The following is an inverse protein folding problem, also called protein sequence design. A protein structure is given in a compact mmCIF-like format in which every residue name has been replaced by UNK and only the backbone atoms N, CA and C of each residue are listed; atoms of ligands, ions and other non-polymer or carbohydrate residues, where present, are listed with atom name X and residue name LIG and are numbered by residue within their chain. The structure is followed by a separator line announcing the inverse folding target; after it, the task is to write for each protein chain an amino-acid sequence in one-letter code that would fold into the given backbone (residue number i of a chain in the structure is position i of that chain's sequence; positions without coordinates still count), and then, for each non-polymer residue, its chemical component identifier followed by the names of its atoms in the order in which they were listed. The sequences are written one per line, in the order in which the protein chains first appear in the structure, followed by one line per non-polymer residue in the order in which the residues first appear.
data_IF_767805143196
#
_entry.id   IF_767805143196
#
_cell.length_a   1.000
_cell.length_b   1.000
_cell.length_c   1.000
_cell.angle_alpha   90.00
_cell.angle_beta   90.00
_cell.angle_gamma   90.00
#
_symmetry.space_group_name_H-M   'P 1'
#
loop_
_entity.id
_entity.type
_entity.pdbx_description
1 polymer ?
#
# COMPACT_ATOMS: atom_id res chain seq x y z
N UNK A 1 -16.51 -0.34 -20.97
CA UNK A 1 -15.40 -0.64 -20.48
C UNK A 1 -14.95 -2.18 -20.41
N UNK A 2 -13.30 -2.32 -20.87
CA UNK A 2 -13.49 -3.36 -21.20
C UNK A 2 -13.39 -4.09 -19.55
N UNK A 3 -12.89 -5.44 -19.60
CA UNK A 3 -13.08 -5.99 -17.71
C UNK A 3 -11.85 -5.89 -17.38
N UNK A 4 -11.72 -5.24 -16.07
CA UNK A 4 -10.98 -4.51 -15.31
C UNK A 4 -9.94 -5.92 -14.85
N UNK A 5 -8.65 -5.81 -14.72
CA UNK A 5 -7.36 -6.22 -13.99
C UNK A 5 -6.89 -6.32 -13.22
N UNK A 6 -6.48 -6.83 -12.11
CA UNK A 6 -5.35 -6.32 -11.13
C UNK A 6 -4.04 -7.01 -10.96
N UNK A 7 -3.14 -5.93 -11.49
CA UNK A 7 -1.41 -6.66 -11.09
C UNK A 7 -1.24 -7.19 -9.90
N UNK A 8 -0.43 -7.54 -9.40
CA UNK A 8 0.38 -7.39 -8.00
C UNK A 8 1.85 -7.22 -8.31
N UNK A 9 2.48 -6.15 -7.56
CA UNK A 9 3.93 -6.50 -7.78
C UNK A 9 4.34 -6.82 -5.70
N UNK A 10 4.96 -7.61 -5.91
CA UNK A 10 5.67 -8.22 -4.75
C UNK A 10 7.06 -7.15 -4.19
N UNK A 11 7.32 -7.64 -3.28
CA UNK A 11 8.46 -6.41 -3.00
C UNK A 11 9.92 -6.55 -3.98
N UNK A 12 10.10 -5.04 -4.55
CA UNK A 12 11.47 -5.05 -5.20
C UNK A 12 11.94 -3.69 -4.77
N UNK A 13 13.40 -3.51 -4.72
CA UNK A 13 14.49 -2.33 -4.06
C UNK A 13 14.49 -1.28 -4.88
N UNK A 14 13.54 -1.05 -6.25
CA UNK A 14 13.22 0.22 -6.52
C UNK A 14 14.46 0.73 -6.47
N UNK A 15 15.23 0.11 -6.70
CA UNK A 15 17.00 1.22 -6.97
C UNK A 15 16.93 2.29 -8.21
N UNK A 16 16.97 3.75 -7.98
CA UNK A 16 16.76 4.43 -8.85
C UNK A 16 15.54 5.06 -9.22
N UNK A 17 14.73 5.21 -8.44
CA UNK A 17 13.45 5.93 -8.48
C UNK A 17 13.50 6.95 -7.68
N UNK A 18 13.08 8.06 -8.64
CA UNK A 18 13.16 9.52 -7.77
C UNK A 18 11.80 10.00 -8.55
N UNK A 19 11.11 10.72 -7.21
CA UNK A 19 9.88 11.67 -6.86
C UNK A 19 10.03 12.95 -8.43
N UNK A 20 8.81 13.22 -9.02
CA UNK A 20 9.06 14.44 -9.81
C UNK A 20 9.52 14.60 -11.35
N UNK A 21 11.04 12.93 -11.10
CA UNK A 21 11.37 13.01 -12.23
C UNK A 21 10.36 12.41 -13.53
N UNK A 22 10.07 12.56 -14.75
CA UNK A 22 9.46 12.06 -15.69
C UNK A 22 9.79 10.57 -15.65
N UNK A 23 8.33 9.91 -16.50
CA UNK A 23 8.42 8.46 -16.23
C UNK A 23 9.51 7.71 -17.27
N UNK A 24 9.63 8.38 -18.32
CA UNK A 24 10.77 8.47 -19.35
C UNK A 24 12.69 8.47 -18.93
N UNK A 25 12.49 8.98 -18.00
CA UNK A 25 13.77 9.68 -17.39
C UNK A 25 14.22 8.80 -16.54
N UNK A 26 13.48 7.60 -15.84
CA UNK A 26 13.41 6.87 -14.79
C UNK A 26 14.38 5.81 -15.10
N UNK A 27 15.00 4.78 -14.64
CA UNK A 27 16.01 3.53 -14.96
C UNK A 27 14.29 2.60 -15.40
N UNK A 28 14.49 1.77 -16.97
CA UNK A 28 14.10 0.51 -17.30
C UNK A 28 13.82 -0.37 -15.88
N UNK A 29 14.34 -0.51 -14.89
CA UNK A 29 14.14 -1.51 -13.71
C UNK A 29 13.17 -0.88 -12.79
N UNK A 30 12.50 -0.18 -12.81
CA UNK A 30 11.84 0.48 -11.96
C UNK A 30 10.16 -0.62 -12.57
N UNK A 31 9.69 -1.26 -11.96
CA UNK A 31 8.48 -2.27 -12.49
C UNK A 31 7.58 -1.12 -13.03
N UNK A 32 6.61 -1.47 -14.20
CA UNK A 32 6.20 -0.57 -14.52
C UNK A 32 3.97 -0.49 -13.58
N UNK A 33 4.46 -1.57 -13.09
CA UNK A 33 3.31 -1.46 -11.83
C UNK A 33 3.59 -0.66 -10.59
N UNK A 34 4.90 -0.19 -9.81
CA UNK A 34 4.63 0.94 -9.41
C UNK A 34 4.96 1.61 -9.97
N UNK A 35 5.50 2.26 -10.97
CA UNK A 35 5.23 3.62 -11.92
C UNK A 35 3.47 3.71 -11.75
N UNK A 36 2.98 2.74 -12.46
CA UNK A 36 1.61 3.24 -12.23
C UNK A 36 0.66 3.22 -11.55
N UNK A 37 1.16 2.24 -9.95
CA UNK A 37 0.45 2.66 -8.74
C UNK A 37 0.85 4.41 -8.27
N UNK A 38 2.48 4.99 -8.37
CA UNK A 38 2.38 5.98 -8.00
C UNK A 38 1.73 7.13 -8.84
N UNK A 39 1.55 6.67 -10.33
CA UNK A 39 0.41 8.16 -11.02
C UNK A 39 -0.46 8.07 -10.31
N UNK A 40 -1.21 7.09 -10.13
CA UNK A 40 -2.73 7.07 -9.16
C UNK A 40 -2.52 7.76 -7.93
N UNK A 41 -1.47 7.50 -7.29
CA UNK A 41 -0.99 8.49 -6.19
C UNK A 41 -1.01 9.72 -6.28
N UNK A 42 -0.42 10.08 -7.27
CA UNK A 42 -0.16 11.21 -7.56
C UNK A 42 -1.64 12.47 -7.75
N UNK A 43 -2.37 11.71 -8.78
CA UNK A 43 -3.45 12.26 -8.79
C UNK A 43 -4.39 12.30 -7.71
N UNK A 44 -4.68 11.56 -6.88
CA UNK A 44 -5.38 11.25 -5.59
C UNK A 44 -4.75 12.33 -4.73
N UNK A 45 -3.83 12.00 -4.14
CA UNK A 45 -2.90 12.57 -2.61
C UNK A 45 -2.72 13.70 -3.26
N UNK A 46 -1.97 14.19 -4.43
CA UNK A 46 -0.92 15.29 -4.76
C UNK A 46 -2.22 16.40 -5.47
N UNK A 47 -2.91 16.02 -6.32
CA UNK A 47 -3.63 16.74 -6.72
C UNK A 47 -4.67 17.03 -6.26
N UNK A 48 -5.63 16.25 -6.31
CA UNK A 48 -7.01 15.83 -5.38
C UNK A 48 -6.87 16.56 -4.24
N UNK A 49 -6.25 15.74 -2.83
CA UNK A 49 -6.17 16.08 -1.23
C UNK A 49 -5.06 17.17 -1.33
N UNK A 50 -3.76 17.44 -1.86
CA UNK A 50 -3.11 18.12 -1.98
C UNK A 50 -1.76 18.20 -0.85
N UNK A 51 -1.51 16.88 -0.74
CA UNK A 51 -0.97 16.23 0.36
C UNK A 51 0.49 16.68 -0.53
N UNK A 52 1.79 17.04 0.22
CA UNK A 52 2.90 17.06 -0.68
C UNK A 52 3.40 15.97 -1.25
N UNK A 53 4.08 16.10 -2.04
CA UNK A 53 4.44 14.73 -3.75
C UNK A 53 5.55 14.64 -2.90
N UNK A 54 6.60 15.15 -2.31
CA UNK A 54 7.66 14.10 -1.67
C UNK A 54 6.90 13.64 -0.55
N UNK A 55 5.99 13.57 0.23
CA UNK A 55 5.71 12.38 1.06
C UNK A 55 4.99 11.52 0.51
N UNK A 56 4.48 11.15 -0.92
CA UNK A 56 4.40 9.84 -1.51
C UNK A 56 5.43 9.07 -2.10
N UNK A 57 6.71 9.09 -1.33
CA UNK A 57 6.96 8.00 -1.27
C UNK A 57 8.23 7.76 0.06
N UNK A 58 8.10 6.34 0.29
CA UNK A 58 8.48 6.28 2.07
C UNK A 58 9.32 5.00 1.66
N UNK A 59 10.19 4.33 3.01
CA UNK A 59 10.80 4.17 3.31
C UNK A 59 10.37 2.26 3.32
N UNK A 60 8.93 2.38 3.08
CA UNK A 60 8.68 1.00 2.88
C UNK A 60 8.03 0.52 2.10
N UNK A 61 7.85 1.95 0.77
CA UNK A 61 7.36 1.24 -0.84
C UNK A 61 8.30 0.17 -1.59
N UNK A 62 9.37 -0.04 -1.07
CA UNK A 62 10.72 -1.19 -1.72
C UNK A 62 9.95 -2.40 -0.76
N UNK A 63 9.42 -2.43 0.28
CA UNK A 63 9.44 -3.25 0.59
C UNK A 63 7.88 -3.82 1.11
N UNK A 64 7.04 -3.47 0.41
CA UNK A 64 5.64 -3.37 -0.20
C UNK A 64 5.19 -4.40 -1.16
N UNK A 65 4.45 -4.88 -0.97
CA UNK A 65 3.61 -5.35 -2.23
C UNK A 65 2.47 -4.06 -2.74
N UNK A 66 2.48 -3.83 -3.94
CA UNK A 66 1.47 -2.95 -4.78
C UNK A 66 0.48 -3.79 -5.46
N UNK A 67 -1.06 -3.66 -5.58
CA UNK A 67 -1.73 -3.81 -6.37
C UNK A 67 -2.21 -2.80 -7.06
N UNK A 68 -2.33 -2.77 -8.03
CA UNK A 68 -3.22 -2.10 -9.34
C UNK A 68 -4.04 -2.77 -9.86
N UNK A 69 -5.58 -1.57 -10.08
CA UNK A 69 -6.39 -2.31 -11.00
C UNK A 69 -6.35 -1.49 -12.12
N UNK A 70 -6.81 -2.10 -13.28
CA UNK A 70 -6.38 -1.68 -14.61
C UNK A 70 -7.82 -1.71 -15.49
N UNK A 71 -8.24 -0.50 -16.44
CA UNK A 71 -9.47 -0.90 -17.10
C UNK A 71 -9.05 -0.80 -18.72
N UNK A 72 -9.15 -1.09 -19.15
CA UNK A 72 -9.29 -1.21 -21.00
C UNK A 72 -9.96 0.21 -21.54
N UNK A 73 -9.35 1.33 -21.83
CA UNK A 73 -9.60 2.42 -22.41
C UNK A 73 -9.50 2.12 -24.11
N UNK A 74 -10.61 2.22 -24.85
CA UNK A 74 -10.69 2.41 -26.43
C UNK A 74 -10.34 4.02 -26.87
N UNK A 75 -9.24 3.89 -26.94
CA UNK A 75 -8.71 5.88 -27.82
C UNK A 75 -9.09 5.58 -29.33
N UNK A 76 -9.84 6.43 -29.71
CA UNK A 76 -10.00 6.93 -31.46
C UNK A 76 -8.65 7.45 -31.80
N UNK A 77 -7.76 6.68 -32.52
CA UNK A 77 -6.68 7.61 -33.14
C UNK A 77 -6.97 8.23 -34.32
N UNK A 78 -7.72 7.36 -35.02
CA UNK A 78 -7.98 8.02 -36.47
C UNK A 78 -9.65 8.05 -36.25
N UNK A 79 -10.27 9.13 -36.76
CA UNK A 79 -11.92 9.26 -36.84
C UNK A 79 -12.04 8.51 -38.22
N UNK A 80 -13.19 7.74 -38.32
CA UNK A 80 -14.15 7.52 -39.88
C UNK A 80 -14.74 8.92 -40.33
N UNK A 81 -14.07 8.80 -41.95
CA UNK A 81 -14.08 10.19 -42.09
C UNK A 81 -15.29 9.26 -43.60
N UNK A 82 -16.05 10.02 -43.50
CA UNK A 82 -17.58 9.79 -44.74
C UNK A 82 -17.22 10.55 -45.80
N UNK A 83 -17.75 10.07 -47.18
CA UNK A 83 -17.86 10.98 -48.38
C UNK A 83 -19.51 11.52 -48.34
N UNK A 84 -19.89 12.35 -49.44
CA UNK A 84 -21.45 13.30 -49.28
C UNK A 84 -21.99 11.81 -49.77
N UNK A 85 -21.73 10.93 -50.66
CA UNK A 85 -22.60 9.43 -50.74
C UNK A 85 -22.93 8.49 -49.40
N UNK A 86 -22.06 8.83 -49.01
CA UNK A 86 -22.14 7.95 -47.26
C UNK A 86 -20.94 6.51 -46.71
N UNK A 87 -20.48 6.63 -48.02
CA UNK A 87 -19.25 5.98 -48.27
C UNK A 87 -17.77 5.90 -47.36
N UNK A 88 -17.48 5.08 -46.80
CA UNK A 88 -16.75 5.37 -45.93
C UNK A 88 -15.06 5.35 -46.81
N UNK A 89 -14.15 6.51 -46.59
CA UNK A 89 -13.39 6.97 -47.04
C UNK A 89 -12.23 6.64 -46.50
N UNK A 90 -12.14 6.85 -45.31
CA UNK A 90 -11.29 6.42 -44.60
C UNK A 90 -11.74 5.73 -42.83
N UNK A 91 -11.38 4.13 -42.84
CA UNK A 91 -11.97 3.72 -41.64
C UNK A 91 -11.44 4.27 -40.11
N UNK A 92 -11.79 3.87 -39.34
CA UNK A 92 -11.45 3.91 -37.82
C UNK A 92 -10.85 3.49 -37.63
N UNK A 93 -9.08 3.98 -36.76
CA UNK A 93 -8.62 3.23 -36.15
C UNK A 93 -8.58 3.27 -34.27
N UNK A 94 -9.15 2.73 -34.01
CA UNK A 94 -8.80 2.70 -32.35
C UNK A 94 -7.60 2.26 -31.93
N UNK A 95 -7.38 2.54 -30.57
CA UNK A 95 -6.12 1.47 -29.96
C UNK A 95 -6.56 1.33 -28.77
N UNK A 96 -6.21 0.01 -28.10
CA UNK A 96 -7.22 -0.01 -26.33
C UNK A 96 -5.68 0.06 -25.58
N UNK A 97 -6.02 1.02 -24.45
CA UNK A 97 -5.09 1.12 -23.60
C UNK A 97 -5.59 0.86 -22.35
N UNK A 98 -4.71 -0.03 -21.63
CA UNK A 98 -4.97 -0.39 -19.92
C UNK A 98 -4.61 0.67 -19.52
N UNK A 99 -5.34 1.37 -18.61
CA UNK A 99 -4.80 2.58 -17.86
C UNK A 99 -5.30 2.27 -16.23
N UNK A 100 -4.38 2.37 -15.32
CA UNK A 100 -4.42 2.16 -13.80
C UNK A 100 -5.60 3.00 -13.67
N UNK A 101 -6.23 2.90 -12.65
CA UNK A 101 -7.39 3.76 -12.10
C UNK A 101 -7.61 3.10 -10.53
N UNK A 102 -6.65 2.71 -9.77
CA UNK A 102 -6.72 2.51 -8.62
C UNK A 102 -5.36 1.67 -7.86
N UNK A 103 -5.20 1.75 -7.01
CA UNK A 103 -3.94 1.21 -6.13
C UNK A 103 -4.39 1.20 -4.66
N UNK A 104 -3.50 -0.17 -4.25
CA UNK A 104 -3.44 -0.31 -2.82
C UNK A 104 -2.01 -0.80 -2.56
N UNK A 105 -1.57 -0.88 -1.20
CA UNK A 105 -0.21 -0.91 -1.10
C UNK A 105 -0.45 -1.65 0.65
N UNK A 106 0.25 -2.76 0.33
CA UNK A 106 0.10 -3.74 1.82
C UNK A 106 1.70 -3.86 2.18
N UNK A 107 2.11 -3.15 3.45
CA UNK A 107 3.47 -2.86 4.28
C UNK A 107 3.61 -4.10 5.27
N UNK A 108 4.46 -4.50 5.26
CA UNK A 108 5.07 -5.76 6.14
C UNK A 108 5.61 -4.90 7.47
N UNK A 109 5.43 -5.70 8.38
CA UNK A 109 5.89 -5.77 9.46
C UNK A 109 7.36 -5.96 9.73
N UNK A 110 8.61 -4.95 10.58
CA UNK A 110 7.66 -4.31 11.44
C UNK A 110 7.46 -3.30 11.05
N UNK A 111 6.90 -2.31 12.10
CA UNK A 111 6.46 -0.92 11.84
C UNK A 111 6.91 -0.02 12.81
N UNK A 112 6.54 1.59 12.73
CA UNK A 112 7.03 2.14 13.68
C UNK A 112 5.70 2.35 15.10
N UNK A 113 6.12 3.02 15.83
CA UNK A 113 4.87 2.78 16.62
C UNK A 113 3.72 3.50 16.64
N UNK A 114 2.82 2.72 17.06
CA UNK A 114 1.42 3.48 16.62
C UNK A 114 1.03 4.89 17.07
N UNK A 115 0.85 5.96 16.54
CA UNK A 115 0.73 7.24 16.39
C UNK A 115 -0.37 7.60 17.88
N UNK A 116 0.03 8.60 18.47
CA UNK A 116 -0.47 8.74 19.82
C UNK A 116 -1.63 9.49 19.52
N UNK A 117 -2.54 8.98 20.51
CA UNK A 117 -3.72 10.04 20.68
C UNK A 117 -3.51 11.42 20.66
N UNK A 118 -4.48 12.27 19.46
CA UNK A 118 -4.34 13.40 19.24
C UNK A 118 -2.79 14.23 18.91
N UNK A 119 -2.08 12.97 18.62
CA UNK A 119 -0.94 13.52 17.70
C UNK A 119 -0.77 13.94 16.37
N UNK A 120 -0.41 15.18 16.15
CA UNK A 120 -0.34 15.57 14.60
C UNK A 120 1.11 15.29 13.65
N UNK A 121 1.16 14.65 12.89
CA UNK A 121 2.13 14.17 12.07
C UNK A 121 2.17 14.68 10.73
N UNK A 122 3.57 15.25 10.77
CA UNK A 122 4.31 15.31 8.80
C UNK A 122 5.47 14.55 8.42
N UNK A 123 4.97 13.96 7.64
CA UNK A 123 6.09 12.88 6.69
C UNK A 123 6.52 11.97 7.74
N UNK A 124 4.99 11.25 8.65
CA UNK A 124 5.51 10.23 9.39
C UNK A 124 6.20 10.33 10.83
N UNK A 125 6.09 11.68 10.90
CA UNK A 125 7.43 12.44 12.01
C UNK A 125 6.51 13.36 13.03
N UNK A 126 6.18 13.02 14.41
CA UNK A 126 5.32 13.63 15.51
C UNK A 126 5.99 15.72 15.54
N UNK A 127 4.86 15.74 14.94
CA UNK A 127 5.43 17.69 15.23
C UNK A 127 5.89 17.58 16.85
N UNK A 128 6.79 19.03 17.04
CA UNK A 128 7.41 18.68 18.15
C UNK A 128 8.39 17.62 18.76
N UNK A 129 8.59 16.51 18.37
CA UNK A 129 9.84 15.72 17.91
C UNK A 129 10.65 16.07 17.30
N UNK A 130 10.85 16.93 16.75
CA UNK A 130 11.69 17.39 15.81
C UNK A 130 13.55 17.04 16.23
N UNK A 131 13.79 17.31 17.62
CA UNK A 131 14.79 16.66 18.44
C UNK A 131 15.32 15.06 18.28
N UNK A 132 14.74 14.69 18.24
CA UNK A 132 14.82 12.97 18.26
C UNK A 132 14.56 12.27 16.89
N UNK A 133 14.94 12.50 15.80
CA UNK A 133 14.55 12.62 14.47
C UNK A 133 15.84 11.57 13.73
N UNK A 134 16.65 11.13 15.06
CA UNK A 134 17.50 9.90 14.83
C UNK A 134 16.98 8.22 14.49
N UNK A 135 15.95 8.24 14.33
CA UNK A 135 15.05 6.66 13.89
C UNK A 135 14.79 6.75 12.69
N UNK A 136 14.96 7.35 11.57
CA UNK A 136 15.21 7.01 10.08
C UNK A 136 15.95 5.72 10.19
N UNK A 137 15.83 4.73 10.54
CA UNK A 137 16.82 3.44 10.36
C UNK A 137 15.94 2.98 9.42
N UNK A 138 16.72 2.32 8.73
CA UNK A 138 16.43 1.67 7.47
C UNK A 138 15.28 0.66 7.91
N UNK A 139 14.15 0.63 6.82
CA UNK A 139 13.06 -0.29 7.13
C UNK A 139 13.76 -1.73 7.48
N UNK A 140 15.23 -2.32 6.80
CA UNK A 140 15.87 -3.71 7.43
C UNK A 140 16.16 -3.44 8.72
N UNK A 141 16.53 -2.48 9.60
CA UNK A 141 16.79 -2.40 10.55
C UNK A 141 15.81 -1.80 11.58
N UNK A 142 14.81 -1.93 11.39
CA UNK A 142 13.53 -1.59 12.46
C UNK A 142 13.62 -2.76 13.19
N UNK A 143 13.98 -2.61 14.48
CA UNK A 143 13.86 -3.88 16.05
C UNK A 143 12.38 -4.65 15.77
N UNK A 144 12.12 -5.55 16.23
CA UNK A 144 10.98 -6.24 16.65
C UNK A 144 10.69 -5.01 18.41
N UNK A 145 10.54 -3.66 18.20
CA UNK A 145 10.42 -3.10 19.52
C UNK A 145 8.63 -3.40 19.70
N UNK A 146 8.73 -3.41 21.42
CA UNK A 146 7.55 -3.53 22.03
C UNK A 146 6.80 -1.95 21.83
N UNK A 147 5.46 -2.05 21.05
CA UNK A 147 4.84 -0.87 21.08
C UNK A 147 3.61 -0.90 22.24
N UNK A 148 2.84 0.27 22.59
CA UNK A 148 1.46 0.04 23.48
C UNK A 148 0.90 -0.63 22.82
N UNK A 149 0.31 -1.43 23.86
CA UNK A 149 -1.15 -2.10 24.04
C UNK A 149 -2.29 -1.06 23.33
N UNK A 150 -3.01 -1.61 22.43
CA UNK A 150 -4.35 -0.82 21.80
C UNK A 150 -5.59 -1.89 22.12
N UNK A 151 -6.52 -1.31 21.43
CA UNK A 151 -8.06 -2.12 21.71
C UNK A 151 -7.48 -3.70 21.33
N UNK A 152 -7.05 -3.91 19.89
CA UNK A 152 -6.81 -4.95 18.76
C UNK A 152 -5.22 -5.44 19.05
N UNK A 153 -4.69 -4.46 19.43
CA UNK A 153 -3.17 -4.99 18.99
C UNK A 153 -2.69 -5.18 20.67
N UNK A 154 -1.93 -6.16 20.90
CA UNK A 154 -1.54 -6.45 22.25
C UNK A 154 -0.15 -5.66 22.58
N UNK A 155 0.94 -5.10 21.35
CA UNK A 155 1.81 -4.19 21.26
C UNK A 155 3.09 -4.84 20.98
N UNK A 156 2.61 -5.97 20.43
CA UNK A 156 3.88 -7.28 20.32
C UNK A 156 3.48 -7.92 18.89
N UNK A 157 2.25 -8.31 18.59
CA UNK A 157 1.80 -9.32 17.73
C UNK A 157 2.28 -8.69 16.57
N UNK A 158 3.09 -8.82 15.27
CA UNK A 158 2.87 -8.97 13.83
C UNK A 158 1.86 -8.42 13.48
N UNK A 159 1.93 -7.31 12.85
CA UNK A 159 0.57 -6.94 11.94
C UNK A 159 0.93 -6.45 10.80
N UNK A 160 0.65 -6.53 9.70
CA UNK A 160 0.28 -5.82 8.23
C UNK A 160 -0.11 -4.98 7.93
N UNK A 161 0.44 -3.70 7.39
CA UNK A 161 -0.58 -2.91 7.17
C UNK A 161 -1.08 -2.54 5.59
N UNK A 162 -2.21 -1.64 5.62
CA UNK A 162 -2.40 -1.36 4.09
C UNK A 162 -3.03 -0.32 4.41
N UNK A 163 -2.53 0.66 2.76
CA UNK A 163 -2.79 2.17 2.84
C UNK A 163 -2.74 2.17 1.49
N UNK A 164 -2.16 3.27 1.43
CA UNK A 164 -2.14 4.02 -0.18
C UNK A 164 -3.54 3.51 -0.91
N UNK A 165 -4.55 3.27 -0.08
CA UNK A 165 -5.59 2.80 -1.12
C UNK A 165 -6.15 4.31 -1.99
N UNK A 166 -6.03 4.03 -3.20
CA UNK A 166 -6.30 5.33 -4.00
C UNK A 166 -7.53 4.67 -5.27
N UNK A 167 -8.60 5.62 -5.97
CA UNK A 167 -8.81 5.48 -6.90
C UNK A 167 -9.50 7.25 -7.79
N UNK A 168 -8.86 6.75 -9.04
CA UNK A 168 -9.40 7.97 -9.76
C UNK A 168 -10.62 7.97 -10.12
N UNK A 169 -10.62 9.70 -9.71
CA UNK A 169 -12.15 10.34 -9.37
C UNK A 169 -13.32 9.64 -10.19
N UNK A 170 -12.76 9.60 -11.71
CA UNK A 170 -13.79 9.52 -12.69
C UNK A 170 -13.90 7.73 -12.29
N UNK A 171 -13.64 6.99 -11.90
CA UNK A 171 -13.49 5.59 -12.09
C UNK A 171 -13.77 5.31 -10.01
N UNK A 172 -14.54 6.00 -10.03
CA UNK A 172 -15.19 6.03 -8.35
C UNK A 172 -16.83 5.47 -8.55
N UNK A 173 -17.34 4.94 -7.72
CA UNK A 173 -18.19 4.26 -7.73
C UNK A 173 -18.58 2.68 -8.42
N UNK A 174 -17.50 2.29 -9.05
CA UNK A 174 -17.35 1.03 -9.88
C UNK A 174 -16.78 0.11 -9.12
N UNK A 175 -16.63 0.76 -7.43
CA UNK A 175 -16.59 -0.74 -6.40
C UNK A 175 -14.88 -1.02 -6.56
N UNK A 176 -13.85 -0.86 -7.26
CA UNK A 176 -12.71 -0.95 -7.54
C UNK A 176 -12.02 -0.76 -6.30
N UNK A 177 -12.00 0.02 -5.43
CA UNK A 177 -11.67 0.01 -3.87
C UNK A 177 -11.74 -1.48 -3.06
N UNK A 178 -13.06 -2.01 -3.19
CA UNK A 178 -13.16 -2.92 -2.72
C UNK A 178 -12.82 -4.75 -3.29
N UNK A 179 -12.71 -4.13 -4.37
CA UNK A 179 -11.57 -5.40 -5.20
C UNK A 179 -10.38 -5.43 -4.96
N UNK A 180 -9.71 -4.40 -4.66
CA UNK A 180 -8.30 -4.28 -4.83
C UNK A 180 -8.16 -4.68 -3.12
N UNK A 181 -9.04 -4.38 -2.21
CA UNK A 181 -9.00 -4.69 -0.99
C UNK A 181 -9.15 -6.13 -0.77
N UNK A 182 -10.58 -6.73 -1.47
CA UNK A 182 -10.03 -8.25 -1.46
C UNK A 182 -9.53 -9.03 -1.77
N UNK A 183 -8.85 -8.48 -2.81
CA UNK A 183 -7.60 -9.23 -3.81
C UNK A 183 -6.33 -9.14 -3.14
N UNK A 184 -6.24 -7.85 -1.99
CA UNK A 184 -4.85 -8.15 -1.34
C UNK A 184 -5.04 -9.10 -0.10
N UNK A 185 -6.39 -8.86 0.69
CA UNK A 185 -6.78 -9.65 1.52
C UNK A 185 -7.04 -11.37 1.28
N UNK A 186 -7.35 -11.51 -0.12
CA UNK A 186 -7.47 -13.31 -0.32
C UNK A 186 -5.91 -13.59 -0.61
N UNK A 187 -5.22 -12.88 -1.20
CA UNK A 187 -3.86 -13.21 -1.79
C UNK A 187 -2.85 -13.41 -0.29
N UNK A 188 -2.93 -12.74 0.60
CA UNK A 188 -2.13 -12.61 1.88
C UNK A 188 -2.93 -13.71 2.60
N UNK A 189 -4.03 -14.05 2.62
CA UNK A 189 -4.42 -15.23 3.50
C UNK A 189 -3.87 -17.28 2.71
N UNK A 190 -3.50 -16.90 1.30
CA UNK A 190 -3.58 -17.58 0.55
C UNK A 190 -1.67 -17.79 1.06
N UNK A 191 -0.88 -16.96 1.09
CA UNK A 191 0.61 -16.69 1.49
C UNK A 191 0.40 -16.31 2.64
N UNK A 192 0.28 -16.94 4.29
CA UNK A 192 0.33 -16.61 5.27
C UNK A 192 1.97 -16.51 5.80
N UNK A 193 2.94 -17.43 5.12
CA UNK A 193 3.98 -16.89 5.66
C UNK A 193 4.84 -16.45 4.85
N UNK A 194 4.22 -15.48 3.95
CA UNK A 194 5.01 -14.60 3.03
C UNK A 194 6.06 -13.34 3.98
N UNK A 195 5.53 -13.00 4.70
CA UNK A 195 6.65 -11.72 5.45
C UNK A 195 7.09 -12.01 6.54
N UNK A 196 6.68 -13.67 6.88
CA UNK A 196 7.42 -14.00 8.44
C UNK A 196 9.17 -13.87 7.70
N UNK A 197 9.81 -13.39 8.70
CA UNK A 197 11.36 -13.20 8.82
C UNK A 197 11.70 -14.94 8.69
N UNK A 198 12.99 -14.96 7.80
CA UNK A 198 13.95 -15.87 7.72
C UNK A 198 14.56 -16.28 8.76
N UNK A 199 14.54 -17.32 9.32
CA UNK A 199 15.50 -17.82 10.45
C UNK A 199 16.83 -17.09 10.08
N UNK A 200 17.15 -17.22 8.63
CA UNK A 200 18.92 -16.98 8.67
C UNK A 200 18.86 -15.30 8.41
N UNK A 201 17.61 -14.50 8.21
CA UNK A 201 18.20 -13.51 8.43
C UNK A 201 17.97 -12.59 9.76
N UNK A 202 17.01 -13.22 11.12
CA UNK A 202 17.26 -12.95 12.21
C UNK A 202 18.73 -13.58 13.16
N UNK A 203 19.08 -14.59 12.59
CA UNK A 203 20.78 -15.30 13.33
C UNK A 203 21.74 -14.85 12.48
N UNK A 204 21.75 -13.88 11.79
CA UNK A 204 22.55 -12.59 11.27
C UNK A 204 22.92 -11.50 11.97
N UNK A 205 21.79 -11.32 12.63
CA UNK A 205 22.00 -9.98 13.63
C UNK A 205 22.24 -10.05 14.79
N UNK A 206 21.81 -11.18 15.45
CA UNK A 206 22.17 -12.03 16.53
C UNK A 206 23.29 -12.73 17.11
N UNK A 207 24.26 -12.14 16.87
CA UNK A 207 25.32 -12.85 16.92
C UNK A 207 25.94 -12.62 18.32
N UNK A 208 24.57 -12.51 19.04
CA UNK A 208 24.87 -11.44 20.85
C UNK A 208 23.51 -11.77 21.85
N UNK A 209 22.73 -12.85 20.98
CA UNK A 209 21.23 -12.75 21.84
C UNK A 209 21.05 -14.29 22.01
N UNK A 210 21.40 -15.16 23.07
CA UNK A 210 21.08 -16.32 23.85
C UNK A 210 19.69 -16.70 24.16
N UNK A 211 19.26 -17.01 23.08
CA UNK A 211 18.00 -18.35 23.48
C UNK A 211 16.97 -18.10 22.14
N UNK A 212 16.96 -19.44 21.67
CA UNK A 212 16.33 -19.94 20.74
C UNK A 212 14.64 -18.85 21.08
N UNK A 213 14.44 -18.28 20.93
CA UNK A 213 12.34 -17.94 21.25
C UNK A 213 12.29 -17.62 19.86
N UNK A 214 11.14 -17.89 19.43
CA UNK A 214 10.48 -18.26 18.04
C UNK A 214 10.47 -16.63 17.20
N UNK A 215 10.68 -17.03 16.10
CA UNK A 215 10.47 -15.71 15.44
C UNK A 215 9.25 -15.46 15.41
N UNK A 216 9.26 -13.76 14.85
CA UNK A 216 7.78 -13.14 14.96
C UNK A 216 6.99 -13.79 14.07
N UNK A 217 5.85 -14.39 14.00
CA UNK A 217 5.10 -14.90 13.04
C UNK A 217 3.69 -13.82 12.92
N UNK A 218 3.35 -13.60 11.79
CA UNK A 218 2.02 -13.47 11.48
C UNK A 218 0.99 -13.66 11.48
N UNK A 219 -0.08 -13.89 12.87
CA UNK A 219 -1.06 -14.59 12.85
C UNK A 219 -2.61 -13.49 12.49
N UNK A 220 -2.68 -13.01 11.21
CA UNK A 220 -3.37 -12.66 10.67
C UNK A 220 -4.31 -11.32 10.82
N UNK A 221 -3.33 -10.33 11.39
CA UNK A 221 -3.31 -9.00 12.23
C UNK A 221 -3.36 -8.09 10.91
N UNK A 222 -4.24 -7.63 10.20
CA UNK A 222 -4.21 -6.60 9.70
C UNK A 222 -4.46 -4.82 10.25
N UNK A 223 -3.98 -4.26 9.77
CA UNK A 223 -4.02 -2.50 10.28
C UNK A 223 -4.09 -1.36 9.27
N UNK A 224 -5.02 -0.39 8.94
CA UNK A 224 -5.08 0.71 8.69
C UNK A 224 -5.01 1.47 9.34
N UNK A 225 -4.54 2.83 8.92
CA UNK A 225 -4.55 3.91 9.15
C UNK A 225 -5.49 4.80 8.47
N UNK A 226 -6.71 4.71 8.81
CA UNK A 226 -7.66 5.33 7.92
C UNK A 226 -8.12 6.52 7.85
N UNK A 227 -8.10 7.57 7.05
CA UNK A 227 -8.65 9.26 7.45
C UNK A 227 -10.17 9.06 7.75
N UNK A 228 -10.79 9.48 8.37
CA UNK A 228 -12.04 9.26 9.27
C UNK A 228 -13.17 9.16 8.97
N UNK A 229 -13.26 10.12 7.60
CA UNK A 229 -13.99 9.63 6.42
C UNK A 229 -14.64 8.79 5.95
N UNK A 230 -13.73 8.32 5.67
CA UNK A 230 -13.71 6.33 5.00
C UNK A 230 -13.45 5.37 6.15
N UNK A 231 -13.65 5.46 7.22
CA UNK A 231 -13.92 4.71 8.58
C UNK A 231 -14.54 3.54 7.97
N UNK A 232 -16.30 3.98 7.43
CA UNK A 232 -17.46 3.43 6.97
C UNK A 232 -16.92 2.47 5.96
N UNK A 233 -16.13 3.11 5.43
CA UNK A 233 -15.87 1.89 4.00
C UNK A 233 -15.33 0.65 4.22
N UNK A 234 -14.14 1.25 5.54
CA UNK A 234 -13.30 -0.31 5.84
C UNK A 234 -14.03 -0.93 6.95
N UNK A 235 -15.06 -0.86 7.63
CA UNK A 235 -15.87 -1.77 8.12
C UNK A 235 -16.61 -2.22 7.37
N UNK A 236 -17.21 -1.87 6.02
CA UNK A 236 -18.02 -3.34 5.43
C UNK A 236 -16.91 -3.58 4.80
N UNK A 237 -15.29 -4.07 4.90
CA UNK A 237 -14.65 -5.16 4.90
C UNK A 237 -14.01 -5.36 5.73
N UNK A 238 -14.77 -5.12 7.14
CA UNK A 238 -14.39 -6.05 8.41
C UNK A 238 -13.62 -5.61 8.69
N UNK A 239 -13.15 -4.27 8.68
CA UNK A 239 -12.31 -3.40 10.00
C UNK A 239 -13.39 -3.03 10.95
N UNK A 240 -12.59 -2.99 11.94
CA UNK A 240 -12.97 -2.62 13.46
C UNK A 240 -12.31 -1.24 14.00
N UNK A 241 -12.85 -0.37 14.39
CA UNK A 241 -12.18 0.71 14.77
C UNK A 241 -11.26 0.69 16.25
N UNK A 242 -9.98 0.83 16.31
CA UNK A 242 -9.23 0.74 17.46
C UNK A 242 -9.23 1.84 18.54
N UNK A 243 -10.28 1.58 19.22
CA UNK A 243 -10.69 2.67 20.66
C UNK A 243 -8.90 3.35 21.02
N UNK A 244 -8.12 2.05 21.29
CA UNK A 244 -7.49 2.21 22.46
C UNK A 244 -5.80 2.96 21.59
N UNK A 245 -6.10 2.98 19.90
CA UNK A 245 -4.58 3.73 19.26
C UNK A 245 -5.68 4.80 19.30
N UNK A 246 -6.96 5.49 19.47
CA UNK A 246 -7.47 6.73 19.42
C UNK A 246 -7.90 7.21 17.83
N UNK A 247 -7.87 8.95 17.60
CA UNK A 247 -7.41 9.66 16.75
C UNK A 247 -6.01 10.52 16.76
N UNK A 248 -5.59 10.68 15.59
CA UNK A 248 -4.91 11.43 15.69
C UNK A 248 -4.60 12.74 14.09
N UNK A 249 -3.70 13.09 13.54
CA UNK A 249 -3.49 13.95 12.56
C UNK A 249 -2.55 13.68 11.69
N UNK A 250 -2.57 13.25 10.54
CA UNK A 250 -1.63 12.72 9.39
C UNK A 250 -1.52 13.83 8.33
N UNK A 251 -1.00 14.70 7.90
CA UNK A 251 -0.83 15.54 6.71
C UNK A 251 -2.18 16.59 6.97
N UNK A 252 -2.33 16.90 8.44
CA UNK A 252 -3.75 17.74 8.44
C UNK A 252 -4.50 17.04 8.34
N UNK A 253 -5.05 15.68 7.88
CA UNK A 253 -6.45 14.77 8.02
C UNK A 253 -6.25 14.30 8.68
N UNK A 254 -7.75 13.96 9.87
CA UNK A 254 -7.84 13.32 10.83
C UNK A 254 -7.85 11.80 10.42
N UNK A 255 -7.16 11.26 10.87
CA UNK A 255 -7.07 9.69 11.11
C UNK A 255 -7.77 8.84 11.95
N UNK A 256 -8.18 7.43 11.96
CA UNK A 256 -8.35 6.53 12.88
C UNK A 256 -7.77 5.16 12.89
N UNK A 257 -7.35 4.47 13.63
CA UNK A 257 -6.97 3.48 13.74
C UNK A 257 -7.80 1.81 13.79
N UNK A 258 -7.70 1.05 12.56
CA UNK A 258 -9.12 -0.07 12.56
C UNK A 258 -8.13 -0.88 12.38
N UNK A 259 -8.48 -2.44 12.77
CA UNK A 259 -7.61 -3.47 12.33
C UNK A 259 -8.77 -4.79 11.65
N UNK A 260 -8.49 -5.71 11.64
CA UNK A 260 -8.97 -6.78 10.58
C UNK A 260 -8.04 -7.98 11.34
N UNK A 261 -9.18 -8.90 12.02
CA UNK A 261 -8.30 -10.44 12.09
C UNK A 261 -8.90 -11.49 11.21
N UNK A 262 -7.71 -11.98 10.00
CA UNK A 262 -8.27 -12.90 9.24
C UNK A 262 -7.88 -13.81 9.86
N UNK A 263 -8.93 -15.25 9.68
CA UNK A 263 -8.96 -16.61 10.30
C UNK A 263 -7.52 -17.06 8.86
N UNK A 264 -6.69 -17.36 9.24
CA UNK A 264 -5.35 -17.89 8.03
C UNK A 264 -5.69 -19.47 8.85
N UNK A 265 -5.35 -20.04 7.40
CA UNK A 265 -4.63 -21.39 7.39
C UNK A 265 -3.44 -22.04 8.42
N UNK A 266 -3.06 -23.50 8.27
CA UNK A 266 -1.85 -23.53 9.04
C UNK A 266 -0.88 -23.03 7.96
N UNK A 267 0.30 -22.26 8.39
CA UNK A 267 1.58 -22.39 7.96
C UNK A 267 2.43 -23.07 7.89
N UNK A 268 3.16 -23.18 6.27
CA UNK A 268 3.76 -24.31 6.08
C UNK A 268 5.28 -23.46 6.22
N UNK A 269 6.07 -24.44 7.55
CA UNK A 269 6.92 -23.80 7.92
C UNK A 269 8.17 -24.49 7.31
N UNK A 270 8.37 -22.85 5.87
CA UNK A 270 9.44 -23.18 5.24
C UNK A 270 10.66 -23.21 6.08
N UNK A 271 11.41 -24.39 6.37
CA UNK A 271 12.27 -24.25 6.45
C UNK A 271 13.57 -24.82 5.21
N UNK A 272 13.80 -23.29 4.56
CA UNK A 272 14.53 -23.58 3.72
C UNK A 272 16.28 -23.73 3.92
N UNK A 273 16.46 -25.13 3.26
CA UNK A 273 17.88 -25.51 3.70
C UNK A 273 18.93 -25.01 3.40
#
# INVERSE_FOLDING_TARGET
MGTPFISLLEPSKLEGFQLGVPRESLPSTIPKTFLDAMEVREEVFVKEQNVPGENEFDADDPRSCHWVIYVSVNKTEVPEVRNEEGDIVRPRKSSTRSTPVGTIRMVPFPHEPHPKPGGDYWNGVLKGDEGNATNNSAPSARQFVHDRPTTFHDGKEPYIKLGRLAVIKDYRGYRFAGQLVRNALEWIKKNPSFFDPSIRELGLEQMGASTETEAPQWRGLLCVHAQEQVASAWAKWGFEIDEGMGKWWEEGIPHVGMFLRLEIGPKDIQISA
#
